data_IF_554183453445
#
_entry.id   IF_554183453445
#
_cell.length_a   1.000
_cell.length_b   1.000
_cell.length_c   1.000
_cell.angle_alpha   90.00
_cell.angle_beta   90.00
_cell.angle_gamma   90.00
#
_symmetry.space_group_name_H-M   'P 1'
#
loop_
_entity.id
_entity.type
_entity.pdbx_description
1 polymer ?
#
# COMPACT_ATOMS: atom_id res chain seq x y z
N UNK A 1 16.23 -44.42 -12.01
CA UNK A 1 15.88 -42.88 -12.20
C UNK A 1 17.01 -41.87 -11.81
N UNK A 2 17.67 -41.65 -13.00
CA UNK A 2 18.91 -40.80 -13.17
C UNK A 2 19.00 -39.16 -12.50
N UNK A 3 19.08 -39.14 -11.65
CA UNK A 3 19.22 -37.72 -10.80
C UNK A 3 19.90 -37.09 -11.50
N UNK A 4 19.36 -36.14 -12.63
CA UNK A 4 20.81 -35.48 -13.59
C UNK A 4 20.78 -34.15 -12.61
N UNK A 5 22.07 -33.77 -12.63
CA UNK A 5 23.08 -33.02 -11.21
C UNK A 5 22.19 -31.72 -12.11
N UNK A 6 21.39 -31.45 -10.65
CA UNK A 6 21.00 -29.66 -11.31
C UNK A 6 22.22 -28.75 -11.36
N UNK A 7 22.17 -28.34 -12.26
CA UNK A 7 23.67 -27.18 -12.38
C UNK A 7 23.01 -25.77 -12.18
N UNK A 8 24.19 -25.30 -11.68
CA UNK A 8 23.63 -23.74 -11.05
C UNK A 8 22.88 -22.93 -12.33
N UNK A 9 23.48 -23.17 -13.73
CA UNK A 9 23.18 -22.28 -14.66
C UNK A 9 21.52 -22.67 -14.85
N UNK A 10 21.41 -23.66 -14.63
CA UNK A 10 19.44 -24.18 -14.82
C UNK A 10 18.48 -23.50 -13.27
N UNK A 11 19.12 -23.84 -12.35
CA UNK A 11 18.73 -22.98 -10.96
C UNK A 11 18.76 -21.61 -11.19
N UNK A 12 19.43 -20.89 -12.23
CA UNK A 12 19.59 -19.22 -12.08
C UNK A 12 18.65 -19.05 -13.15
N UNK A 13 18.69 -19.66 -14.47
CA UNK A 13 17.50 -19.76 -15.26
C UNK A 13 15.74 -19.56 -14.97
N UNK A 14 15.85 -20.88 -13.53
CA UNK A 14 14.65 -21.31 -13.25
C UNK A 14 14.64 -20.05 -12.03
N UNK A 15 15.28 -19.07 -11.83
CA UNK A 15 15.36 -18.07 -10.37
C UNK A 15 14.74 -16.79 -11.55
N UNK A 16 15.61 -16.87 -12.32
CA UNK A 16 15.19 -15.71 -13.44
C UNK A 16 13.61 -15.42 -14.07
N UNK A 17 13.29 -16.55 -14.53
CA UNK A 17 11.91 -16.85 -15.20
C UNK A 17 10.70 -16.73 -14.46
N UNK A 18 11.03 -17.66 -12.89
CA UNK A 18 9.78 -17.35 -11.87
C UNK A 18 9.91 -15.51 -11.63
N UNK A 19 10.93 -14.65 -11.61
CA UNK A 19 10.76 -13.03 -11.10
C UNK A 19 9.80 -12.75 -12.44
N UNK A 20 9.99 -13.20 -13.31
CA UNK A 20 9.72 -12.14 -14.53
C UNK A 20 8.36 -12.52 -14.55
N UNK A 21 7.84 -13.85 -13.97
CA UNK A 21 6.07 -14.44 -14.37
C UNK A 21 5.64 -13.81 -12.84
N UNK A 22 6.46 -13.68 -11.45
CA UNK A 22 5.77 -12.86 -10.57
C UNK A 22 5.35 -11.54 -11.02
N UNK A 23 6.52 -10.51 -11.38
CA UNK A 23 6.44 -9.35 -11.30
C UNK A 23 4.91 -9.24 -12.79
N UNK A 24 5.00 -10.15 -13.56
CA UNK A 24 3.93 -10.03 -14.74
C UNK A 24 2.53 -10.20 -13.67
N UNK A 25 2.43 -11.49 -12.87
CA UNK A 25 1.32 -11.52 -12.35
C UNK A 25 0.51 -10.00 -11.50
N UNK A 26 2.10 -9.60 -10.47
CA UNK A 26 1.83 -8.66 -9.84
C UNK A 26 1.24 -7.71 -10.49
N UNK A 27 1.80 -7.35 -11.59
CA UNK A 27 0.86 -6.31 -12.58
C UNK A 27 -0.16 -6.51 -12.85
N UNK A 28 -0.37 -7.57 -13.39
CA UNK A 28 -1.87 -7.95 -13.63
C UNK A 28 -3.03 -7.55 -12.67
N UNK A 29 -2.33 -7.74 -10.96
CA UNK A 29 -3.08 -7.94 -9.61
C UNK A 29 -3.20 -6.20 -9.69
N UNK A 30 -2.67 -5.74 -9.99
CA UNK A 30 -2.58 -3.98 -9.75
C UNK A 30 -3.20 -2.89 -10.69
N UNK A 31 -3.12 -3.82 -11.95
CA UNK A 31 -4.38 -3.32 -13.04
C UNK A 31 -5.75 -3.40 -12.59
N UNK A 32 -6.10 -5.09 -12.00
CA UNK A 32 -6.90 -5.25 -12.18
C UNK A 32 -7.61 -4.33 -10.99
N UNK A 33 -7.17 -4.29 -10.25
CA UNK A 33 -7.22 -3.48 -8.50
C UNK A 33 -7.62 -1.80 -9.50
N UNK A 34 -6.72 -1.59 -9.84
CA UNK A 34 -7.21 0.07 -10.66
C UNK A 34 -8.42 0.00 -11.47
N UNK A 35 -8.09 -0.93 -11.99
CA UNK A 35 -9.93 -0.83 -12.89
C UNK A 35 -10.87 -1.15 -11.89
N UNK A 36 -11.12 -1.94 -10.83
CA UNK A 36 -11.70 -2.33 -10.08
C UNK A 36 -12.06 -0.84 -9.35
N UNK A 37 -11.36 0.02 -8.25
CA UNK A 37 -11.29 1.04 -8.06
C UNK A 37 -11.84 2.20 -8.72
N UNK A 38 -11.62 2.19 -10.16
CA UNK A 38 -11.98 3.06 -10.95
C UNK A 38 -14.08 2.92 -11.40
N UNK A 39 -13.80 1.29 -11.54
CA UNK A 39 -15.75 0.80 -11.63
C UNK A 39 -16.52 1.26 -10.34
N UNK A 40 -15.77 1.19 -9.29
CA UNK A 40 -16.59 1.41 -7.74
C UNK A 40 -16.56 3.02 -7.35
N UNK A 41 -15.80 3.93 -8.12
CA UNK A 41 -15.68 5.38 -7.82
C UNK A 41 -16.00 5.73 -6.97
N UNK A 42 -17.46 6.24 -7.19
CA UNK A 42 -18.48 6.35 -6.67
C UNK A 42 -19.41 5.75 -5.61
N UNK A 43 -18.52 4.86 -5.29
CA UNK A 43 -18.92 4.11 -3.82
C UNK A 43 -18.44 4.23 -3.06
N UNK A 44 -16.86 4.41 -3.63
CA UNK A 44 -16.11 4.35 -2.34
C UNK A 44 -16.37 5.85 -2.37
N UNK A 45 -15.79 7.15 -3.37
CA UNK A 45 -15.93 8.10 -2.47
C UNK A 45 -17.60 8.74 -1.92
N UNK A 46 -18.52 7.88 -1.84
CA UNK A 46 -19.57 7.73 -0.94
C UNK A 46 -19.42 7.23 0.40
N UNK A 47 -18.53 6.14 0.20
CA UNK A 47 -18.33 5.40 1.77
C UNK A 47 -17.51 6.29 2.06
N UNK A 48 -16.29 6.54 2.02
CA UNK A 48 -15.24 7.10 2.89
C UNK A 48 -15.73 8.72 3.36
N UNK A 49 -16.40 8.79 1.86
CA UNK A 49 -17.22 10.41 2.28
C UNK A 49 -18.10 10.29 3.35
N UNK A 50 -19.37 9.44 3.69
CA UNK A 50 -19.93 8.89 5.01
C UNK A 50 -18.82 8.30 6.11
N UNK A 51 -17.94 7.35 5.88
CA UNK A 51 -17.44 7.59 7.27
C UNK A 51 -16.32 9.11 8.07
N UNK A 52 -16.36 9.79 7.27
CA UNK A 52 -15.56 11.10 7.33
C UNK A 52 -16.84 12.11 8.40
N UNK A 53 -17.82 12.18 7.27
CA UNK A 53 -19.01 12.54 8.00
C UNK A 53 -19.20 12.40 9.17
N UNK A 54 -19.16 10.89 9.57
CA UNK A 54 -19.85 10.05 11.10
C UNK A 54 -18.65 10.62 11.79
N UNK A 55 -17.10 10.31 11.70
CA UNK A 55 -16.04 11.12 12.79
C UNK A 55 -16.12 12.28 13.12
N UNK A 56 -16.80 13.21 12.13
CA UNK A 56 -16.80 14.92 12.27
C UNK A 56 -18.29 15.07 13.27
N UNK A 57 -19.36 14.03 12.98
CA UNK A 57 -20.00 14.25 13.91
C UNK A 57 -19.78 13.66 15.33
N UNK A 58 -19.05 13.39 15.52
CA UNK A 58 -18.88 12.31 16.82
C UNK A 58 -17.93 13.25 17.43
N UNK A 59 -16.99 14.25 16.44
CA UNK A 59 -16.30 15.42 17.55
C UNK A 59 -17.00 16.44 17.71
N UNK A 60 -18.56 16.69 17.11
CA UNK A 60 -19.43 18.04 17.47
C UNK A 60 -20.31 17.36 18.76
N UNK A 61 -20.57 15.89 18.35
CA UNK A 61 -21.27 15.51 19.68
C UNK A 61 -20.41 15.43 21.29
N UNK A 62 -18.98 14.83 20.26
CA UNK A 62 -18.00 14.91 22.03
C UNK A 62 -18.09 16.71 22.73
N UNK A 63 -17.80 17.75 22.09
CA UNK A 63 -17.85 18.65 22.08
C UNK A 63 -19.34 19.62 22.61
N UNK A 64 -20.43 19.37 22.29
CA UNK A 64 -21.40 19.62 22.94
C UNK A 64 -21.57 18.86 24.39
N UNK A 65 -21.33 17.26 24.22
CA UNK A 65 -21.70 16.95 25.51
C UNK A 65 -20.69 17.06 26.69
N UNK A 66 -19.39 17.77 26.53
CA UNK A 66 -18.10 18.19 27.23
C UNK A 66 -19.05 19.71 27.76
N UNK A 67 -19.48 20.18 27.09
CA UNK A 67 -19.98 21.49 27.66
C UNK A 67 -21.01 21.07 28.25
N UNK A 68 -21.75 20.17 28.29
CA UNK A 68 -23.30 19.85 28.70
C UNK A 68 -22.71 19.58 30.09
N UNK A 69 -21.81 18.71 30.43
CA UNK A 69 -21.34 18.20 31.44
C UNK A 69 -20.80 19.67 32.04
N UNK A 70 -20.41 20.44 32.10
CA UNK A 70 -19.75 21.24 32.53
C UNK A 70 -20.22 22.76 32.69
N UNK A 71 -21.75 22.68 32.31
CA UNK A 71 -22.80 23.73 32.13
C UNK A 71 -22.68 24.83 31.45
N UNK A 72 -21.47 24.58 30.38
CA UNK A 72 -21.20 25.49 29.75
C UNK A 72 -22.45 26.03 28.86
N UNK A 73 -22.35 27.21 28.37
CA UNK A 73 -23.02 27.59 26.55
C UNK A 73 -22.45 26.90 26.04
N UNK A 74 -23.68 26.34 24.74
CA UNK A 74 -22.91 25.82 23.90
C UNK A 74 -23.39 26.77 22.36
N UNK A 75 -22.71 27.63 21.82
CA UNK A 75 -22.44 28.49 20.85
C UNK A 75 -22.13 27.73 19.51
N UNK A 76 -22.93 28.24 18.25
CA UNK A 76 -22.76 26.93 17.45
C UNK A 76 -21.54 27.38 16.53
N UNK A 77 -21.07 28.67 16.73
CA UNK A 77 -20.53 29.13 15.84
C UNK A 77 -19.00 28.11 16.63
N UNK A 78 -18.94 28.49 17.72
CA UNK A 78 -17.48 28.08 18.56
C UNK A 78 -17.13 26.20 18.47
N UNK A 79 -18.41 26.10 17.62
CA UNK A 79 -18.37 24.56 17.19
C UNK A 79 -17.69 24.21 16.00
N UNK A 80 -18.39 25.08 15.35
CA UNK A 80 -17.87 25.18 13.28
C UNK A 80 -16.74 25.66 13.72
N UNK A 81 -15.95 26.53 14.50
CA UNK A 81 -14.77 26.96 14.63
C UNK A 81 -13.85 25.76 14.93
N UNK A 82 -14.41 24.96 15.81
CA UNK A 82 -13.64 23.69 16.44
C UNK A 82 -13.23 22.73 15.83
N UNK A 83 -14.68 22.28 15.06
CA UNK A 83 -14.60 21.09 13.81
C UNK A 83 -14.00 21.70 12.58
N UNK A 84 -13.74 23.20 12.05
CA UNK A 84 -12.87 23.48 11.26
C UNK A 84 -11.25 23.14 11.57
N UNK A 85 -11.01 23.49 12.68
CA UNK A 85 -9.94 23.40 13.15
C UNK A 85 -9.11 21.89 13.36
N UNK A 86 -9.79 20.91 14.08
CA UNK A 86 -9.80 19.61 13.46
C UNK A 86 -10.15 19.14 12.25
N UNK A 87 -10.71 19.64 11.30
CA UNK A 87 -10.25 18.95 10.10
C UNK A 87 -9.18 19.36 9.34
N UNK A 88 -8.79 20.61 9.53
CA UNK A 88 -7.34 21.15 9.19
C UNK A 88 -6.66 19.76 9.45
N UNK A 89 -5.99 20.00 11.23
CA UNK A 89 -5.26 18.87 11.49
C UNK A 89 -4.98 17.63 10.81
N UNK A 90 -6.66 16.85 10.99
CA UNK A 90 -6.69 15.66 10.41
C UNK A 90 -6.41 15.60 8.99
N UNK A 91 -6.63 16.61 8.42
CA UNK A 91 -5.87 16.95 6.44
C UNK A 91 -4.64 16.83 6.68
N UNK A 92 -3.99 18.03 7.43
CA UNK A 92 -2.22 17.98 7.63
C UNK A 92 -1.90 15.95 8.03
N UNK A 93 -2.61 15.47 8.81
CA UNK A 93 -2.07 14.35 9.03
C UNK A 93 -2.25 13.32 7.78
N UNK A 94 -3.45 13.04 7.03
CA UNK A 94 -3.57 12.54 5.68
C UNK A 94 -2.67 13.05 4.76
N UNK A 95 -2.08 14.09 4.91
CA UNK A 95 -0.80 14.49 3.82
C UNK A 95 0.46 14.43 3.96
N UNK A 96 0.78 14.27 5.29
CA UNK A 96 1.90 13.45 5.93
C UNK A 96 2.05 12.07 5.79
N UNK A 97 0.85 11.27 6.04
CA UNK A 97 1.09 9.94 5.69
C UNK A 97 0.80 9.71 4.16
N UNK A 98 -0.02 10.49 3.29
CA UNK A 98 -0.07 10.27 1.96
C UNK A 98 1.91 10.13 1.23
N UNK A 99 2.43 11.05 2.03
CA UNK A 99 3.72 11.39 1.35
C UNK A 99 4.88 10.88 2.51
N UNK A 100 4.10 9.94 3.56
CA UNK A 100 5.03 8.87 4.09
C UNK A 100 4.55 7.27 3.21
N UNK A 101 3.89 7.23 2.46
CA UNK A 101 3.80 6.03 1.73
C UNK A 101 4.44 5.72 0.95
N UNK A 102 5.74 6.77 0.63
CA UNK A 102 6.70 6.99 -0.19
C UNK A 102 7.47 5.92 0.60
N UNK A 103 7.64 4.46 -0.03
CA UNK A 103 8.27 3.24 0.44
C UNK A 103 9.14 3.16 1.65
N UNK A 104 8.88 2.67 3.06
CA UNK A 104 9.55 2.88 4.38
C UNK A 104 11.35 2.54 3.73
N UNK A 105 12.28 3.25 4.16
CA UNK A 105 13.73 3.11 3.83
C UNK A 105 13.55 1.91 4.93
N UNK A 106 14.13 0.67 4.24
CA UNK A 106 14.25 -1.00 5.43
C UNK A 106 16.03 -0.57 5.63
N UNK A 107 15.53 -1.11 7.02
CA UNK A 107 17.18 -0.84 7.61
C UNK A 107 17.98 -2.11 7.33
N UNK A 108 19.05 -1.98 7.00
CA UNK A 108 20.59 -2.86 6.78
C UNK A 108 21.27 -2.68 7.68
N UNK A 109 21.37 -3.84 7.95
CA UNK A 109 22.80 -3.29 8.85
C UNK A 109 24.05 -2.91 8.18
N UNK A 110 25.44 -3.01 8.84
CA UNK A 110 26.32 -2.53 7.71
C UNK A 110 26.77 -3.13 6.67
N UNK A 111 26.88 -5.00 6.64
CA UNK A 111 27.24 -5.63 5.64
C UNK A 111 26.59 -6.04 4.77
N UNK A 112 25.23 -5.59 5.00
CA UNK A 112 23.60 -5.43 3.80
C UNK A 112 24.01 -3.93 3.43
N UNK A 113 24.15 -3.02 3.97
CA UNK A 113 24.27 -2.00 3.19
C UNK A 113 26.32 -1.96 2.32
N UNK A 114 26.77 -2.48 2.35
CA UNK A 114 28.18 -2.81 1.22
C UNK A 114 27.84 -3.67 0.58
N UNK A 115 26.42 -4.73 0.61
CA UNK A 115 26.40 -5.31 -0.36
C UNK A 115 25.36 -4.84 -1.50
N UNK A 116 24.74 -3.82 -1.17
CA UNK A 116 23.73 -3.26 -1.61
C UNK A 116 24.31 -2.26 -2.87
N UNK A 117 25.12 -1.54 -1.99
CA UNK A 117 26.23 -0.54 -2.63
C UNK A 117 26.74 -1.30 -3.99
N UNK A 118 27.13 -2.74 -3.32
CA UNK A 118 28.20 -3.31 -4.82
C UNK A 118 27.71 -3.88 -5.62
N UNK A 119 25.90 -4.51 -5.31
CA UNK A 119 25.26 -4.59 -6.05
C UNK A 119 24.71 -4.07 -7.38
N UNK A 120 24.28 -2.61 -6.42
CA UNK A 120 23.48 -1.16 -7.19
C UNK A 120 25.24 -0.43 -8.01
N UNK A 121 26.04 -0.48 -7.97
CA UNK A 121 27.15 -0.38 -8.63
C UNK A 121 27.48 -1.36 -9.55
N UNK A 122 27.10 -2.22 -9.63
CA UNK A 122 27.37 -3.75 -10.98
C UNK A 122 26.26 -3.34 -12.08
N UNK A 123 25.01 -3.11 -11.42
CA UNK A 123 23.43 -2.52 -12.18
C UNK A 123 24.04 -1.44 -13.35
N UNK A 124 24.09 -0.52 -12.64
CA UNK A 124 24.42 0.66 -13.20
C UNK A 124 25.57 0.71 -14.16
N UNK A 125 26.74 -0.12 -14.37
CA UNK A 125 27.67 -0.30 -14.93
C UNK A 125 27.10 -0.96 -16.33
N UNK A 126 26.30 -1.95 -16.51
CA UNK A 126 25.69 -2.78 -17.39
C UNK A 126 24.36 -1.99 -17.99
N UNK A 127 23.57 -0.84 -17.38
CA UNK A 127 22.57 -0.89 -17.67
C UNK A 127 22.42 0.90 -18.48
N UNK A 128 22.12 0.93 -19.40
CA UNK A 128 21.83 2.26 -19.62
C UNK A 128 20.82 3.02 -19.06
N UNK A 129 20.34 4.73 -18.61
CA UNK A 129 19.53 5.31 -18.44
C UNK A 129 18.18 5.06 -18.64
N UNK A 130 18.38 4.92 -20.38
CA UNK A 130 16.78 4.07 -20.69
C UNK A 130 16.31 2.77 -20.46
N UNK A 131 17.13 2.37 -19.93
CA UNK A 131 16.63 0.87 -19.18
C UNK A 131 15.07 0.57 -18.60
N UNK A 132 14.49 0.22 -18.91
CA UNK A 132 13.73 -0.60 -18.16
C UNK A 132 13.69 -0.91 -16.40
N UNK A 133 15.03 -1.38 -16.37
CA UNK A 133 15.28 -1.78 -15.09
C UNK A 133 16.23 -0.33 -14.49
N UNK A 134 16.53 0.54 -14.70
CA UNK A 134 16.99 1.58 -14.37
C UNK A 134 16.49 2.44 -12.99
N UNK A 135 15.20 2.92 -13.45
CA UNK A 135 14.82 4.03 -12.55
C UNK A 135 14.78 3.00 -11.35
N UNK A 136 13.99 1.63 -11.51
CA UNK A 136 13.30 0.24 -10.25
C UNK A 136 14.73 -0.08 -9.54
N UNK A 137 16.16 -0.10 -10.11
CA UNK A 137 17.77 -0.09 -9.42
C UNK A 137 17.73 1.08 -8.47
N UNK A 138 17.87 2.09 -8.87
CA UNK A 138 17.90 3.40 -7.78
C UNK A 138 16.95 3.28 -7.01
N UNK A 139 15.71 3.24 -7.41
CA UNK A 139 14.61 3.22 -5.74
C UNK A 139 14.70 2.11 -5.16
N UNK A 140 15.09 1.13 -5.43
CA UNK A 140 15.98 -0.01 -4.49
C UNK A 140 16.81 -0.11 -4.02
N UNK A 141 17.55 1.07 -4.56
CA UNK A 141 18.95 1.25 -3.77
C UNK A 141 18.98 2.77 -2.95
N UNK A 142 18.10 3.32 -2.88
CA UNK A 142 17.41 4.55 -2.28
C UNK A 142 16.79 4.29 -1.27
N UNK A 143 15.73 2.87 -1.02
CA UNK A 143 14.95 2.83 0.00
C UNK A 143 15.82 0.95 0.46
N UNK A 144 16.54 1.08 0.72
CA UNK A 144 17.27 -0.35 0.80
C UNK A 144 17.07 -1.46 0.80
N UNK A 145 16.45 -1.72 -0.51
CA UNK A 145 15.70 -3.05 -1.25
C UNK A 145 16.78 -4.11 -1.43
N UNK A 146 17.57 -4.67 -0.55
CA UNK A 146 18.46 -5.40 -1.59
C UNK A 146 17.93 -6.43 -2.09
N UNK A 147 16.76 -7.04 -1.57
CA UNK A 147 15.82 -8.23 -2.21
C UNK A 147 15.93 -7.95 -3.73
N UNK A 148 15.35 -6.71 -3.57
CA UNK A 148 15.43 -6.37 -4.96
C UNK A 148 16.40 -6.26 -6.19
N UNK A 149 16.91 -5.50 -5.35
CA UNK A 149 18.59 -5.06 -6.37
C UNK A 149 19.21 -6.79 -6.61
N UNK A 150 18.78 -7.54 -6.12
CA UNK A 150 19.19 -8.76 -6.29
C UNK A 150 18.32 -9.39 -7.52
N UNK A 151 17.10 -9.35 -7.50
CA UNK A 151 16.22 -9.73 -8.36
C UNK A 151 16.69 -8.85 -9.72
N UNK A 152 16.98 -7.72 -9.50
CA UNK A 152 17.59 -6.61 -10.89
C UNK A 152 18.65 -7.01 -11.16
N UNK A 153 19.95 -7.96 -10.32
CA UNK A 153 21.01 -7.88 -10.69
C UNK A 153 21.00 -9.43 -11.78
N UNK A 154 19.92 -10.30 -11.21
CA UNK A 154 19.87 -11.31 -11.99
C UNK A 154 19.21 -11.22 -13.31
N UNK A 155 18.34 -10.40 -13.35
CA UNK A 155 17.88 -9.70 -14.79
C UNK A 155 18.68 -9.41 -15.65
N UNK A 156 19.65 -8.42 -15.35
CA UNK A 156 20.51 -7.58 -15.54
C UNK A 156 21.70 -8.49 -16.35
N UNK A 157 21.89 -9.80 -15.26
CA UNK A 157 23.11 -10.63 -15.79
C UNK A 157 22.79 -11.45 -16.98
N UNK A 158 20.85 -11.81 -17.23
CA UNK A 158 20.75 -12.42 -18.37
C UNK A 158 20.45 -11.34 -19.72
N UNK A 159 20.37 -10.72 -19.95
CA UNK A 159 20.05 -9.73 -20.65
C UNK A 159 21.38 -9.47 -21.28
N UNK A 160 22.61 -9.19 -20.69
CA UNK A 160 23.88 -8.88 -20.46
C UNK A 160 24.68 -10.24 -21.11
N UNK A 161 24.68 -11.42 -20.83
CA UNK A 161 25.10 -12.62 -20.64
C UNK A 161 26.22 -12.90 -19.97
N UNK A 162 26.24 -12.39 -18.85
CA UNK A 162 27.61 -12.17 -17.85
C UNK A 162 27.33 -13.47 -17.54
N UNK A 163 28.76 -14.38 -17.34
CA UNK A 163 29.19 -15.41 -17.05
C UNK A 163 29.91 -15.21 -15.74
N UNK A 164 29.55 -14.34 -14.81
CA UNK A 164 29.85 -14.58 -13.52
C UNK A 164 28.87 -14.94 -12.77
N UNK A 165 28.88 -15.67 -12.31
CA UNK A 165 27.78 -17.31 -11.47
C UNK A 165 28.48 -17.56 -10.54
N UNK A 166 28.62 -16.33 -9.55
CA UNK A 166 29.42 -16.76 -7.73
C UNK A 166 28.22 -16.33 -7.06
N UNK A 167 26.91 -17.06 -7.28
CA UNK A 167 25.54 -17.22 -6.29
C UNK A 167 25.94 -18.04 -5.99
N UNK A 168 25.67 -18.72 -4.02
CA UNK A 168 25.45 -19.79 -3.54
C UNK A 168 24.27 -20.35 -4.26
N UNK A 169 24.71 -21.71 -4.29
CA UNK A 169 23.46 -22.61 -4.86
C UNK A 169 21.98 -22.80 -3.51
N UNK A 170 22.51 -22.83 -2.74
CA UNK A 170 21.17 -22.98 -1.14
C UNK A 170 21.13 -21.41 -1.05
N UNK A 171 21.67 -20.58 -1.22
CA UNK A 171 20.93 -19.36 -0.92
C UNK A 171 19.73 -18.94 -2.90
N UNK A 172 20.25 -19.47 -3.89
CA UNK A 172 19.38 -19.42 -5.18
C UNK A 172 18.13 -20.28 -4.66
N UNK A 173 18.36 -21.57 -4.23
CA UNK A 173 17.63 -22.32 -3.71
C UNK A 173 15.99 -21.89 -2.84
N UNK A 174 16.89 -21.41 -1.52
CA UNK A 174 15.97 -20.66 -0.83
C UNK A 174 14.87 -19.46 -1.53
N UNK A 175 15.70 -18.93 -2.40
CA UNK A 175 15.07 -17.56 -3.25
C UNK A 175 14.52 -18.12 -4.40
N UNK A 176 14.41 -19.58 -4.57
CA UNK A 176 13.41 -19.60 -5.77
C UNK A 176 12.11 -20.13 -5.10
N UNK A 177 12.51 -20.94 -3.69
CA UNK A 177 11.10 -21.28 -3.14
C UNK A 177 10.07 -19.97 -2.72
N UNK A 178 11.16 -18.79 -1.91
CA UNK A 178 10.49 -17.56 -1.52
C UNK A 178 9.54 -17.08 -2.75
N UNK A 179 10.26 -16.65 -3.95
CA UNK A 179 9.78 -16.50 -5.38
C UNK A 179 7.94 -17.44 -5.46
N UNK A 180 8.33 -18.83 -5.69
CA UNK A 180 6.94 -19.71 -5.42
C UNK A 180 5.90 -19.46 -4.97
N UNK A 181 6.28 -19.20 -3.41
CA UNK A 181 5.62 -18.65 -2.64
C UNK A 181 4.59 -17.74 -3.05
N UNK A 182 5.40 -16.83 -3.33
CA UNK A 182 5.05 -15.05 -4.16
C UNK A 182 3.51 -15.53 -4.97
N UNK A 183 4.62 -16.52 -6.01
CA UNK A 183 3.61 -16.78 -7.40
C UNK A 183 2.58 -17.58 -6.98
N UNK A 184 2.67 -18.55 -5.68
CA UNK A 184 1.45 -18.81 -5.61
C UNK A 184 0.07 -18.30 -4.98
N UNK A 185 0.92 -17.25 -3.81
CA UNK A 185 -0.12 -16.14 -3.74
C UNK A 185 -0.85 -15.31 -4.82
N UNK A 186 -0.31 -15.03 -5.70
CA UNK A 186 -1.46 -14.25 -6.60
C UNK A 186 -1.90 -15.18 -7.22
N UNK A 187 -1.40 -16.53 -7.64
CA UNK A 187 -2.33 -17.42 -8.77
C UNK A 187 -3.80 -17.95 -7.90
N UNK A 188 -3.49 -18.41 -6.68
CA UNK A 188 -4.00 -19.04 -5.89
C UNK A 188 -5.41 -17.73 -4.68
N UNK A 189 -5.00 -15.98 -5.25
CA UNK A 189 -5.92 -15.69 -5.24
C UNK A 189 -7.61 -15.92 -5.59
N UNK A 190 -8.39 -15.72 -4.54
CA UNK A 190 -10.10 -15.83 -5.00
C UNK A 190 -10.39 -14.79 -6.23
N UNK A 191 -10.86 -15.45 -7.60
CA UNK A 191 -11.48 -14.59 -8.65
C UNK A 191 -11.99 -13.59 -7.98
N UNK A 192 -12.15 -12.44 -8.21
CA UNK A 192 -12.41 -11.16 -8.06
C UNK A 192 -13.85 -11.41 -8.31
N UNK A 193 -15.13 -11.19 -7.68
CA UNK A 193 -16.21 -10.82 -8.04
C UNK A 193 -16.88 -9.00 -8.21
N UNK A 194 -17.04 -8.83 -9.33
CA UNK A 194 -17.46 -7.43 -8.95
C UNK A 194 -18.82 -6.87 -8.56
N UNK A 195 -19.54 -8.09 -8.23
CA UNK A 195 -21.18 -7.95 -7.94
C UNK A 195 -20.95 -8.13 -6.94
N UNK A 196 -20.10 -8.83 -6.00
CA UNK A 196 -19.61 -9.51 -4.86
C UNK A 196 -19.13 -8.11 -4.24
N UNK A 197 -18.23 -7.37 -4.38
CA UNK A 197 -17.58 -6.41 -4.36
C UNK A 197 -18.55 -5.36 -4.07
N UNK A 198 -19.35 -4.93 -5.36
CA UNK A 198 -20.55 -3.95 -5.58
C UNK A 198 -21.07 -4.30 -4.12
N UNK A 199 -22.01 -5.32 -3.77
CA UNK A 199 -22.75 -5.63 -2.64
C UNK A 199 -22.35 -5.09 -1.72
N UNK A 200 -21.20 -5.35 -1.29
CA UNK A 200 -20.03 -5.62 0.10
C UNK A 200 -19.89 -3.81 0.42
N UNK A 201 -19.79 -3.26 -0.95
CA UNK A 201 -19.62 -1.93 -0.75
C UNK A 201 -20.91 -1.14 -0.28
N UNK A 202 -21.95 -1.43 -0.79
CA UNK A 202 -23.17 -0.83 -0.75
C UNK A 202 -24.19 -1.34 0.29
N UNK A 203 -23.77 -2.67 1.30
CA UNK A 203 -24.47 -2.85 2.53
C UNK A 203 -23.62 -1.91 3.45
N UNK A 204 -22.17 -1.84 3.39
CA UNK A 204 -21.09 -1.02 4.45
C UNK A 204 -21.48 0.72 4.01
N UNK A 205 -22.15 0.98 2.73
CA UNK A 205 -22.77 2.55 2.76
C UNK A 205 -23.88 2.30 3.76
N UNK A 206 -24.70 1.76 3.32
CA UNK A 206 -26.10 1.42 3.96
C UNK A 206 -26.05 1.60 5.83
N UNK A 207 -24.87 0.87 6.29
CA UNK A 207 -24.54 1.06 7.63
C UNK A 207 -24.17 2.40 8.17
N UNK A 208 -23.11 3.14 7.37
CA UNK A 208 -23.03 4.47 7.62
C UNK A 208 -23.88 5.35 7.58
N UNK A 209 -24.84 4.62 6.33
CA UNK A 209 -26.26 5.68 6.41
C UNK A 209 -26.77 6.23 7.85
N UNK A 210 -27.65 4.61 8.00
CA UNK A 210 -27.83 4.42 9.03
C UNK A 210 -27.27 4.89 10.60
N UNK A 211 -25.86 5.01 10.82
CA UNK A 211 -25.34 5.40 11.73
C UNK A 211 -25.09 7.31 11.71
N UNK A 212 -25.05 7.41 10.69
CA UNK A 212 -24.76 9.09 10.23
C UNK A 212 -26.68 9.53 11.26
N UNK A 213 -27.24 8.84 10.57
CA UNK A 213 -29.19 9.18 11.18
C UNK A 213 -28.91 8.97 12.13
N UNK A 214 -28.45 8.26 13.07
CA UNK A 214 -28.20 8.23 15.06
C UNK A 214 -27.60 9.45 15.59
N UNK A 215 -26.36 9.69 14.94
CA UNK A 215 -25.53 10.31 15.15
C UNK A 215 -26.29 12.02 15.11
N UNK A 216 -26.92 11.80 13.59
CA UNK A 216 -27.69 13.30 13.54
C UNK A 216 -28.61 13.61 14.62
N UNK A 217 -29.62 12.03 14.95
CA UNK A 217 -30.42 12.15 16.01
C UNK A 217 -30.26 12.83 17.61
N UNK A 218 -28.92 12.35 17.68
CA UNK A 218 -28.28 12.77 19.03
C UNK A 218 -27.78 14.58 18.98
N UNK A 219 -27.01 14.52 17.69
CA UNK A 219 -26.50 15.92 17.75
C UNK A 219 -28.02 17.00 17.43
N UNK A 220 -29.02 16.91 17.03
CA UNK A 220 -30.42 17.42 17.22
C UNK A 220 -31.14 17.80 18.30
N UNK A 221 -30.93 16.97 19.35
CA UNK A 221 -30.89 17.02 21.06
C UNK A 221 -30.27 17.92 21.18
N UNK A 222 -29.23 18.53 20.98
CA UNK A 222 -28.20 19.52 21.46
C UNK A 222 -28.45 20.56 20.90
N UNK A 223 -29.11 20.91 19.64
CA UNK A 223 -29.34 22.04 18.99
C UNK A 223 -30.96 22.85 19.40
N UNK A 224 -31.37 21.95 20.22
CA UNK A 224 -32.74 22.40 21.51
C UNK A 224 -32.01 23.35 22.07
N UNK A 225 -30.98 23.43 22.41
CA UNK A 225 -30.14 23.96 23.97
C UNK A 225 -28.74 25.01 23.32
N UNK A 226 -28.48 24.60 22.07
CA UNK A 226 -27.64 25.93 21.42
C UNK A 226 -27.73 27.14 21.77
N UNK A 227 -26.90 27.94 21.52
CA UNK A 227 -27.65 29.46 21.34
C UNK A 227 -26.85 30.02 20.47
N UNK A 228 -27.71 30.69 19.51
CA UNK A 228 -26.97 31.75 18.60
C UNK A 228 -26.42 32.86 19.28
N UNK A 229 -25.62 33.89 18.62
CA UNK A 229 -24.49 34.91 18.83
C UNK A 229 -25.72 35.69 18.75
#
# INVERSE_FOLDING_TARGET
MEHTPVTQEYLIDLYRSLIIKRDELKNNVEENEKKYYQMFRNLYKEYYGLMIECIFLKKRLAYCQRCNNLHIKIYKEEIDSYIDAVKEDYMHQLEILRNHKQRIKKSLNTDGMKQAKRIFKRIIKRIDKEHPLWERSIDSYRYNDLKELMNIEALVDYETHSTRHNIDIIYLMIRINSIKEEIDFYVNQPPYSPQEKEKSLKKEILKYRSYRNDLNKQYHSFTKVMHAC
#
